data_IF_435894748547
#
_entry.id   IF_435894748547
#
_cell.length_a   1.000
_cell.length_b   1.000
_cell.length_c   1.000
_cell.angle_alpha   90.00
_cell.angle_beta   90.00
_cell.angle_gamma   90.00
#
_symmetry.space_group_name_H-M   'P 1'
#
loop_
_entity.id
_entity.type
_entity.pdbx_description
1 polymer ?
#
# COMPACT_ATOMS: atom_id res chain seq x y z
N UNK A 1 10.87 -36.14 35.36
CA UNK A 1 11.07 -35.19 34.03
C UNK A 1 11.90 -35.55 33.20
N UNK A 2 11.57 -36.03 32.06
CA UNK A 2 12.41 -36.78 30.78
C UNK A 2 11.94 -36.05 29.90
N UNK A 3 13.13 -35.08 29.53
CA UNK A 3 12.82 -34.60 27.78
C UNK A 3 12.91 -35.29 27.04
N UNK A 4 11.93 -35.67 26.42
CA UNK A 4 11.94 -36.64 25.31
C UNK A 4 12.62 -35.93 24.28
N UNK A 5 14.11 -36.37 23.54
CA UNK A 5 14.87 -35.43 22.68
C UNK A 5 14.40 -35.09 21.32
N UNK A 6 13.60 -36.69 21.28
CA UNK A 6 12.67 -36.50 19.78
C UNK A 6 11.59 -35.15 19.71
N UNK A 7 11.14 -34.51 20.94
CA UNK A 7 10.25 -33.42 21.00
C UNK A 7 10.87 -31.99 20.67
N UNK A 8 12.20 -32.14 21.22
CA UNK A 8 13.23 -30.68 21.08
C UNK A 8 13.67 -30.59 19.62
N UNK A 9 13.82 -31.99 19.24
CA UNK A 9 14.29 -32.21 17.72
C UNK A 9 12.87 -31.33 16.56
N UNK A 10 11.69 -31.42 17.22
CA UNK A 10 10.36 -31.17 16.19
C UNK A 10 10.56 -29.54 16.33
N UNK A 11 10.87 -29.11 17.62
CA UNK A 11 10.66 -27.93 17.77
C UNK A 11 11.44 -27.08 17.42
N UNK A 12 12.81 -27.47 17.31
CA UNK A 12 14.15 -27.10 16.76
C UNK A 12 13.72 -26.55 15.11
N UNK A 13 13.54 -28.09 13.99
CA UNK A 13 12.95 -28.25 13.39
C UNK A 13 11.49 -27.19 12.89
N UNK A 14 10.65 -26.68 13.57
CA UNK A 14 9.77 -25.77 13.14
C UNK A 14 10.06 -24.47 13.74
N UNK A 15 10.94 -24.34 14.40
CA UNK A 15 11.43 -22.32 14.41
C UNK A 15 12.06 -22.09 13.90
N UNK A 16 13.33 -23.32 12.98
CA UNK A 16 13.85 -23.11 11.96
C UNK A 16 13.11 -23.12 10.51
N UNK A 17 12.14 -23.75 10.29
CA UNK A 17 11.42 -23.39 9.47
C UNK A 17 10.84 -22.10 9.32
N UNK A 18 10.17 -21.63 10.41
CA UNK A 18 9.18 -20.51 10.58
C UNK A 18 10.06 -19.00 10.44
N UNK A 19 11.73 -19.37 11.05
CA UNK A 19 12.51 -18.53 10.47
C UNK A 19 13.09 -17.64 9.07
N UNK A 20 12.96 -19.89 8.62
CA UNK A 20 13.10 -19.69 7.05
C UNK A 20 11.97 -19.32 6.24
N UNK A 21 10.79 -18.98 6.98
CA UNK A 21 9.42 -18.40 6.09
C UNK A 21 10.03 -17.00 6.20
N UNK A 22 10.16 -16.78 7.38
CA UNK A 22 9.91 -15.12 7.87
C UNK A 22 11.11 -14.31 6.68
N UNK A 23 12.06 -15.14 6.85
CA UNK A 23 13.64 -14.59 6.06
C UNK A 23 12.93 -14.21 4.64
N UNK A 24 12.22 -15.25 4.02
CA UNK A 24 11.60 -15.78 2.75
C UNK A 24 10.63 -14.56 2.52
N UNK A 25 10.04 -14.36 3.43
CA UNK A 25 8.80 -13.38 3.55
C UNK A 25 9.38 -11.31 3.18
N UNK A 26 10.23 -11.22 4.35
CA UNK A 26 11.16 -10.41 4.48
C UNK A 26 12.14 -10.07 2.85
N UNK A 27 12.25 -11.27 2.50
CA UNK A 27 13.56 -10.82 0.93
C UNK A 27 12.55 -10.39 0.32
N UNK A 28 11.48 -10.68 -0.06
CA UNK A 28 10.15 -10.70 -0.85
C UNK A 28 9.83 -9.69 -0.75
N UNK A 29 9.78 -8.69 0.26
CA UNK A 29 9.12 -7.72 0.59
C UNK A 29 10.27 -6.99 0.16
N UNK A 30 11.17 -6.72 0.48
CA UNK A 30 12.36 -6.03 0.49
C UNK A 30 12.99 -5.86 -1.32
N UNK A 31 12.45 -7.08 -2.35
CA UNK A 31 12.52 -7.35 -3.69
C UNK A 31 11.47 -5.92 -4.34
N UNK A 32 10.28 -6.51 -3.90
CA UNK A 32 9.43 -5.73 -4.16
C UNK A 32 9.32 -3.90 -4.38
N UNK A 33 10.24 -3.91 -2.99
CA UNK A 33 10.63 -2.03 -2.45
C UNK A 33 11.78 -1.63 -3.60
N UNK A 34 12.70 -2.60 -4.20
CA UNK A 34 13.50 -2.36 -5.30
C UNK A 34 13.02 -2.27 -6.76
N UNK A 35 11.86 -2.53 -6.79
CA UNK A 35 10.98 -2.67 -7.78
C UNK A 35 10.16 -1.04 -8.15
N UNK A 36 10.31 -0.54 -7.69
CA UNK A 36 10.24 0.79 -7.65
C UNK A 36 11.68 1.45 -9.02
N UNK A 37 11.35 0.82 -10.15
CA UNK A 37 11.98 1.79 -11.38
C UNK A 37 11.50 2.82 -11.45
N UNK A 38 12.54 3.73 -11.87
CA UNK A 38 12.28 5.42 -11.68
C UNK A 38 10.53 5.40 -12.84
N UNK A 39 9.78 5.69 -12.65
CA UNK A 39 8.53 5.84 -13.42
C UNK A 39 9.04 6.75 -14.49
N UNK A 40 8.40 6.72 -15.40
CA UNK A 40 8.68 7.07 -16.74
C UNK A 40 8.33 8.67 -16.51
N UNK A 41 8.85 9.64 -17.15
CA UNK A 41 8.20 11.25 -16.42
C UNK A 41 6.98 11.39 -16.27
N UNK A 42 6.14 10.18 -17.43
CA UNK A 42 4.95 10.58 -17.50
C UNK A 42 4.02 9.88 -16.78
N UNK A 43 4.24 8.83 -16.67
CA UNK A 43 3.38 7.37 -15.72
C UNK A 43 2.52 7.72 -14.92
N UNK A 44 1.18 7.38 -15.02
CA UNK A 44 0.17 7.77 -13.77
C UNK A 44 0.83 6.86 -12.49
N UNK A 45 0.62 7.53 -11.90
CA UNK A 45 0.94 6.94 -10.19
C UNK A 45 -0.38 6.26 -9.93
N UNK A 46 -0.20 4.98 -9.54
CA UNK A 46 -1.39 4.40 -9.12
C UNK A 46 -0.84 3.68 -7.68
N UNK A 47 -1.92 4.81 -6.37
CA UNK A 47 -1.26 4.10 -4.93
C UNK A 47 -2.53 3.57 -4.17
N UNK A 48 -1.92 2.61 -3.48
CA UNK A 48 -2.96 1.93 -2.85
C UNK A 48 -2.94 2.11 -1.52
N UNK A 49 -4.04 1.85 -0.46
CA UNK A 49 -3.86 1.83 1.04
C UNK A 49 -5.17 0.78 1.34
N UNK A 50 -4.77 -0.33 1.82
CA UNK A 50 -5.41 -1.62 2.13
C UNK A 50 -4.90 -1.95 2.96
N UNK A 51 -6.21 -2.52 4.26
CA UNK A 51 -6.25 -3.64 5.24
C UNK A 51 -6.20 -5.02 5.15
N UNK A 52 -6.96 -5.43 4.44
CA UNK A 52 -7.13 -6.82 3.77
C UNK A 52 -7.00 -7.05 2.30
N UNK A 53 -6.16 -6.46 1.57
CA UNK A 53 -5.64 -6.79 0.21
C UNK A 53 -6.41 -6.23 -0.71
N UNK A 54 -8.36 -5.89 -0.52
CA UNK A 54 -8.78 -5.56 -1.74
C UNK A 54 -8.83 -4.35 -2.60
N UNK A 55 -8.35 -3.45 -1.78
CA UNK A 55 -7.71 -2.23 -2.36
C UNK A 55 -6.40 -2.11 -3.32
N UNK A 56 -5.28 -3.23 -2.94
CA UNK A 56 -4.83 -3.14 -3.59
C UNK A 56 -4.92 -3.87 -4.55
N UNK A 57 -5.90 -5.19 -4.65
CA UNK A 57 -6.13 -5.98 -5.73
C UNK A 57 -6.73 -5.19 -7.18
N UNK A 58 -7.73 -3.83 -6.49
CA UNK A 58 -8.27 -2.92 -7.56
C UNK A 58 -7.31 -2.12 -7.99
N UNK A 59 -6.34 -1.48 -7.43
CA UNK A 59 -5.11 -0.86 -7.90
C UNK A 59 -4.40 -1.56 -8.77
N UNK A 60 -3.85 -3.00 -8.56
CA UNK A 60 -2.79 -3.85 -9.29
C UNK A 60 -4.11 -3.90 -11.39
N UNK A 61 -5.45 -4.18 -10.84
CA UNK A 61 -6.13 -4.18 -11.54
C UNK A 61 -6.44 -3.02 -13.01
N UNK A 62 -6.10 -2.12 -11.99
CA UNK A 62 -6.13 -0.73 -12.56
C UNK A 62 -5.21 -0.09 -12.81
N UNK A 63 -4.01 0.00 -12.98
CA UNK A 63 -2.39 -0.28 -13.25
C UNK A 63 -2.29 -1.17 -14.75
N UNK A 64 -2.81 -2.30 -14.38
CA UNK A 64 -2.67 -3.74 -15.62
C UNK A 64 -3.59 -3.02 -17.08
N UNK A 65 -4.86 -2.66 -16.62
CA UNK A 65 -5.82 -1.87 -17.43
C UNK A 65 -5.37 -0.69 -18.56
N UNK A 66 -4.79 0.44 -17.37
CA UNK A 66 -3.92 1.32 -18.14
C UNK A 66 -2.95 1.17 -19.02
N UNK A 67 -2.21 0.04 -18.08
CA UNK A 67 -0.91 -0.63 -19.23
C UNK A 67 -1.46 -0.73 -20.47
N UNK A 68 -2.75 -1.77 -20.32
CA UNK A 68 -2.96 -2.77 -21.74
C UNK A 68 -3.74 -1.12 -22.88
N UNK A 69 -3.92 -0.12 -21.74
CA UNK A 69 -4.37 0.76 -22.78
C UNK A 69 -3.34 1.74 -23.38
N UNK A 70 -2.11 1.64 -22.87
CA UNK A 70 -0.54 2.12 -23.59
C UNK A 70 -0.34 3.65 -22.61
N UNK A 71 -1.76 3.53 -21.55
CA UNK A 71 -0.61 4.61 -20.47
C UNK A 71 0.49 4.13 -19.46
N UNK A 72 1.44 4.48 -19.27
CA UNK A 72 2.18 3.81 -18.54
C UNK A 72 2.02 4.40 -17.19
N UNK A 73 2.18 2.92 -16.34
CA UNK A 73 1.68 3.30 -15.01
C UNK A 73 3.02 2.66 -13.85
N UNK A 74 2.68 3.59 -12.65
CA UNK A 74 3.44 2.91 -11.46
C UNK A 74 2.59 2.82 -10.30
N UNK A 75 2.64 1.37 -9.93
CA UNK A 75 1.81 1.03 -8.55
C UNK A 75 3.24 1.29 -7.14
N UNK A 76 2.24 1.24 -6.18
CA UNK A 76 2.80 2.12 -5.02
C UNK A 76 2.01 2.16 -3.93
N UNK A 77 2.54 1.25 -2.70
CA UNK A 77 1.29 1.33 -1.91
C UNK A 77 1.47 2.52 -0.73
N UNK A 78 0.36 3.32 -0.69
CA UNK A 78 0.90 4.63 0.13
C UNK A 78 1.81 4.67 0.98
N UNK A 79 1.87 3.76 2.03
CA UNK A 79 3.01 3.89 3.21
C UNK A 79 4.37 3.34 2.47
N UNK A 80 4.69 3.51 1.20
CA UNK A 80 5.83 3.17 0.64
C UNK A 80 5.94 4.55 -0.32
N UNK A 81 5.20 5.14 -0.25
CA UNK A 81 5.07 6.18 -1.35
C UNK A 81 5.87 7.46 -0.47
N UNK A 82 6.67 8.25 -1.67
CA UNK A 82 7.92 9.51 -0.63
C UNK A 82 6.51 10.61 -1.54
N UNK A 83 7.15 11.73 -0.54
CA UNK A 83 6.35 12.94 -0.85
C UNK A 83 6.88 13.26 -1.58
N UNK A 84 7.98 13.74 -2.28
CA UNK A 84 8.90 13.99 -3.60
C UNK A 84 7.92 13.32 -4.72
N UNK A 85 8.24 12.25 -4.46
CA UNK A 85 7.56 11.30 -6.00
C UNK A 85 6.10 11.40 -5.97
N UNK A 86 5.10 12.12 -4.86
CA UNK A 86 4.04 12.93 -4.78
C UNK A 86 3.74 13.69 -5.84
N UNK A 87 4.51 14.83 -4.86
CA UNK A 87 4.82 16.12 -5.91
C UNK A 87 5.42 16.42 -7.21
N UNK A 88 5.97 14.95 -7.39
CA UNK A 88 6.62 14.88 -9.30
C UNK A 88 5.88 14.79 -9.88
N UNK A 89 4.60 13.64 -9.42
CA UNK A 89 4.06 13.15 -10.35
C UNK A 89 2.82 14.11 -11.16
N UNK A 90 2.47 13.82 -12.47
CA UNK A 90 1.79 14.84 -13.13
C UNK A 90 0.42 14.15 -12.57
N UNK A 91 -0.11 12.74 -12.54
CA UNK A 91 -0.99 12.11 -12.51
C UNK A 91 -1.16 11.05 -11.08
N UNK A 92 -1.91 11.08 -10.41
CA UNK A 92 -2.38 9.75 -9.06
C UNK A 92 -3.80 9.59 -9.13
N UNK A 93 -3.74 8.39 -8.91
CA UNK A 93 -5.11 7.14 -8.92
C UNK A 93 -4.85 6.70 -7.22
N UNK A 94 -5.64 7.26 -6.33
CA UNK A 94 -5.80 6.65 -4.84
C UNK A 94 -6.68 5.60 -4.68
N UNK A 95 -6.51 4.37 -4.45
CA UNK A 95 -7.28 3.61 -3.82
C UNK A 95 -7.47 2.78 -2.35
N UNK A 96 -7.96 3.47 -1.88
CA UNK A 96 -7.70 3.33 -0.61
C UNK A 96 -9.15 2.76 0.14
N UNK A 97 -8.91 1.81 1.15
CA UNK A 97 -9.87 1.53 1.94
C UNK A 97 -10.24 2.19 3.49
N UNK A 98 -10.98 2.49 4.28
CA UNK A 98 -11.42 2.67 5.49
C UNK A 98 -11.05 1.35 6.62
N UNK A 99 -10.49 1.53 7.43
CA UNK A 99 -10.63 0.56 8.66
C UNK A 99 -11.74 1.15 9.87
N UNK A 100 -11.98 0.06 10.62
CA UNK A 100 -12.79 0.33 11.99
C UNK A 100 -14.14 1.71 11.88
N UNK A 101 -13.84 2.75 12.72
CA UNK A 101 -14.52 4.11 12.88
C UNK A 101 -14.16 5.15 12.05
N UNK A 102 -13.37 4.59 10.85
CA UNK A 102 -13.13 5.83 9.79
C UNK A 102 -11.48 6.33 10.02
N UNK A 103 -10.85 4.96 10.08
CA UNK A 103 -9.39 5.42 10.55
C UNK A 103 -8.89 5.01 9.10
N UNK A 104 -7.51 5.38 8.75
CA UNK A 104 -6.61 4.68 8.26
C UNK A 104 -5.93 3.36 8.13
N UNK A 105 -5.86 2.59 6.99
CA UNK A 105 -5.37 0.90 6.98
C UNK A 105 -4.05 1.29 7.55
N UNK A 106 -3.69 0.23 8.09
CA UNK A 106 -1.99 0.41 8.86
C UNK A 106 -1.28 0.40 7.90
N UNK A 107 -1.33 0.07 6.59
CA UNK A 107 -0.24 0.79 5.18
C UNK A 107 -0.31 1.95 4.93
N UNK A 108 -1.35 2.76 5.72
CA UNK A 108 -1.26 4.30 5.62
C UNK A 108 -0.51 4.92 6.49
N UNK A 109 -0.53 4.01 7.71
CA UNK A 109 -0.07 5.21 8.65
C UNK A 109 1.84 5.87 8.78
N UNK A 110 2.36 4.84 8.06
CA UNK A 110 3.82 5.79 7.38
C UNK A 110 3.38 6.94 7.04
N UNK A 111 2.77 7.16 5.78
CA UNK A 111 2.44 7.77 5.22
C UNK A 111 1.78 9.48 5.52
N UNK A 112 1.25 9.47 6.80
CA UNK A 112 -0.17 10.36 7.04
C UNK A 112 1.25 11.07 8.29
N UNK A 113 2.20 10.15 8.81
CA UNK A 113 3.40 10.99 9.79
C UNK A 113 3.80 11.85 8.63
N UNK A 114 4.02 11.69 7.58
CA UNK A 114 4.78 12.62 6.37
C UNK A 114 3.74 13.24 5.93
N UNK A 115 2.70 13.44 5.71
CA UNK A 115 1.94 14.88 5.56
C UNK A 115 2.20 15.96 6.24
N UNK A 116 2.84 16.49 5.55
CA UNK A 116 3.31 18.15 5.66
C UNK A 116 1.97 18.84 4.54
N UNK A 117 2.50 20.32 4.90
CA UNK A 117 1.87 21.15 3.61
C UNK A 117 2.96 20.82 2.20
N UNK A 118 2.30 20.54 1.24
CA UNK A 118 2.89 20.06 0.56
C UNK A 118 2.11 20.84 -0.82
N UNK A 119 3.27 21.52 -1.97
CA UNK A 119 2.56 21.94 -3.17
C UNK A 119 2.46 21.14 -4.13
N UNK A 120 1.17 20.73 -3.96
CA UNK A 120 0.05 19.82 -4.93
C UNK A 120 -0.31 19.60 -6.51
N UNK A 121 -0.07 21.76 -6.92
CA UNK A 121 -1.12 22.00 -7.65
C UNK A 121 -0.84 21.91 -9.00
N UNK A 122 0.32 21.37 -9.32
CA UNK A 122 0.66 20.42 -10.23
C UNK A 122 0.15 19.45 -10.84
N UNK A 123 -0.23 18.26 -9.72
CA UNK A 123 -1.06 17.30 -9.59
C UNK A 123 -2.19 16.90 -9.99
N UNK A 124 -2.57 16.15 -11.42
CA UNK A 124 -4.31 15.74 -11.28
C UNK A 124 -4.35 14.66 -10.82
N UNK A 125 -6.00 14.52 -9.48
CA UNK A 125 -5.90 13.16 -9.04
C UNK A 125 -7.01 12.65 -8.83
N UNK A 126 -7.52 11.24 -8.85
CA UNK A 126 -8.51 10.90 -7.93
C UNK A 126 -8.66 9.86 -7.15
N UNK A 127 -9.40 9.87 -6.17
CA UNK A 127 -9.59 8.86 -4.82
C UNK A 127 -10.89 8.01 -5.08
N UNK A 128 -10.48 6.53 -5.42
CA UNK A 128 -11.45 5.55 -5.19
C UNK A 128 -11.40 5.40 -3.64
N UNK A 129 -12.50 5.55 -3.00
CA UNK A 129 -12.95 5.45 -1.63
C UNK A 129 -13.24 4.04 -1.08
N UNK A 130 -12.52 3.12 -0.53
CA UNK A 130 -13.59 1.73 -0.76
C UNK A 130 -14.01 1.76 1.32
N UNK A 131 -14.97 1.67 1.70
CA UNK A 131 -16.01 1.61 2.68
C UNK A 131 -17.62 0.85 2.86
N UNK A 132 -17.62 0.76 3.78
CA UNK A 132 -19.19 0.26 4.40
C UNK A 132 -20.09 0.90 4.58
N UNK A 133 -20.97 1.08 3.66
CA UNK A 133 -22.43 2.02 4.30
C UNK A 133 -23.18 1.79 5.53
N UNK A 134 -22.64 0.80 6.37
CA UNK A 134 -23.19 0.21 7.49
C UNK A 134 -22.68 0.99 8.22
N UNK A 135 -21.84 1.17 8.16
CA UNK A 135 -20.64 2.24 9.48
C UNK A 135 -20.97 3.63 9.53
N UNK A 136 -20.89 4.65 10.40
CA UNK A 136 -21.05 5.65 10.93
C UNK A 136 -20.00 6.68 9.80
N UNK A 137 -19.18 5.98 9.68
CA UNK A 137 -18.14 6.56 9.44
C UNK A 137 -17.50 6.23 7.87
N UNK A 138 -18.56 5.80 7.27
CA UNK A 138 -18.56 5.36 5.85
C UNK A 138 -17.46 6.59 4.49
N UNK A 139 -16.22 5.81 4.41
CA UNK A 139 -14.85 6.13 3.68
C UNK A 139 -14.48 7.58 4.17
N UNK A 140 -14.72 7.60 5.62
CA UNK A 140 -14.12 8.66 6.17
C UNK A 140 -12.45 8.82 5.54
N UNK A 141 -11.89 7.58 5.63
CA UNK A 141 -10.21 7.72 5.20
C UNK A 141 -10.02 8.35 3.92
N UNK A 142 -10.98 7.88 3.04
CA UNK A 142 -10.78 8.61 2.38
C UNK A 142 -11.02 9.60 1.31
N UNK A 143 -12.02 10.46 1.89
CA UNK A 143 -12.82 11.63 1.88
C UNK A 143 -11.70 12.49 2.61
N UNK A 144 -11.29 12.06 3.94
CA UNK A 144 -9.87 13.20 4.58
C UNK A 144 -8.84 13.25 4.08
N UNK A 145 -8.27 11.86 3.41
CA UNK A 145 -7.15 12.08 1.70
C UNK A 145 -7.71 12.89 0.52
N UNK A 146 -8.59 12.98 0.14
CA UNK A 146 -9.30 13.76 -1.05
C UNK A 146 -9.23 15.52 -0.32
N UNK A 147 -9.66 15.15 0.77
CA UNK A 147 -9.36 16.84 1.02
C UNK A 147 -8.06 17.33 1.73
N UNK A 148 -7.12 16.34 1.30
CA UNK A 148 -5.88 16.87 1.89
C UNK A 148 -4.69 16.98 0.54
N UNK A 149 -5.63 16.67 -0.65
CA UNK A 149 -5.05 16.65 -1.71
C UNK A 149 -5.26 18.22 -2.89
N UNK A 150 -6.68 18.17 -2.46
CA UNK A 150 -7.19 19.37 -3.31
C UNK A 150 -6.91 20.66 -2.05
#
# INVERSE_FOLDING_TARGET
>A
MTADPIRWAWVAAAIVLWLVLIGLIALRRARKTGDAAPAAPDATLVVFASQTGFAEELARMTAAALNAGGVPTALSSLGELTIERLAAAPRALFLVSTTGEGDAPDSAVAFLRRMNRLDLSGLSFGVLALGDRSYSHFCAFGRALDDWLG
#
